data_IF_920934938073
#
_entry.id   IF_920934938073
#
_cell.length_a   1.000
_cell.length_b   1.000
_cell.length_c   1.000
_cell.angle_alpha   90.00
_cell.angle_beta   90.00
_cell.angle_gamma   90.00
#
_symmetry.space_group_name_H-M   'P 1'
#
loop_
_entity.id
_entity.type
_entity.pdbx_description
1 polymer ?
#
# COMPACT_ATOMS: atom_id res chain seq x y z
N UNK A 1 3.67 30.36 0.91
CA UNK A 1 2.94 31.70 1.24
C UNK A 1 3.57 32.58 2.16
N UNK A 2 3.16 33.64 1.72
CA UNK A 2 3.95 34.82 2.75
C UNK A 2 3.06 34.85 4.11
N UNK A 3 3.82 35.60 5.62
CA UNK A 3 2.65 35.54 6.39
C UNK A 3 1.87 36.53 6.14
N UNK A 4 1.48 36.90 5.65
CA UNK A 4 0.16 38.02 5.20
C UNK A 4 -1.09 37.09 4.61
N UNK A 5 -0.82 35.98 3.98
CA UNK A 5 -1.60 34.86 3.38
C UNK A 5 -2.08 34.14 4.81
N UNK A 6 -0.59 34.14 5.62
CA UNK A 6 -1.71 32.61 6.67
C UNK A 6 -2.51 33.67 7.96
N UNK A 7 -2.29 35.01 8.07
CA UNK A 7 -3.23 35.55 8.97
C UNK A 7 -4.62 35.79 8.13
N UNK A 8 -4.67 35.78 7.08
CA UNK A 8 -5.90 36.23 6.37
C UNK A 8 -6.83 34.90 6.26
N UNK A 9 -6.14 33.36 6.70
CA UNK A 9 -6.43 32.42 6.60
C UNK A 9 -6.64 31.63 8.46
N UNK A 10 -6.00 31.99 9.58
CA UNK A 10 -6.29 32.02 10.74
C UNK A 10 -5.99 33.01 11.66
N UNK A 11 -6.40 34.00 10.87
CA UNK A 11 -6.71 35.20 12.13
C UNK A 11 -5.54 35.88 13.15
N UNK A 12 -5.11 36.79 13.63
CA UNK A 12 -4.08 37.12 14.18
C UNK A 12 -3.60 36.64 15.85
N UNK A 13 -4.22 35.27 16.25
CA UNK A 13 -3.84 34.93 17.09
C UNK A 13 -2.77 33.43 17.40
N UNK A 14 -2.80 32.86 15.81
CA UNK A 14 -1.67 32.27 16.01
C UNK A 14 -1.55 30.73 17.02
N UNK A 15 -3.19 30.82 17.02
CA UNK A 15 -3.74 29.34 17.90
C UNK A 15 -4.08 28.07 17.08
N UNK A 16 -3.60 27.25 16.74
CA UNK A 16 -3.79 26.05 16.50
C UNK A 16 -5.52 25.25 16.50
N UNK A 17 -5.97 25.23 15.70
CA UNK A 17 -7.26 24.82 15.96
C UNK A 17 -7.60 23.53 15.74
N UNK A 18 -6.44 22.99 16.04
CA UNK A 18 -6.53 21.76 15.97
C UNK A 18 -7.25 20.62 17.45
N UNK A 19 -8.18 21.35 17.97
CA UNK A 19 -8.52 20.16 19.51
C UNK A 19 -10.05 20.01 18.56
N UNK A 20 -10.67 20.42 17.93
CA UNK A 20 -12.46 20.64 17.67
C UNK A 20 -12.83 20.24 16.12
N UNK A 21 -11.50 19.55 15.89
CA UNK A 21 -11.95 19.16 13.97
C UNK A 21 -11.25 17.86 14.18
N UNK A 22 -12.51 16.53 14.28
CA UNK A 22 -12.29 15.20 14.33
C UNK A 22 -11.90 14.61 12.99
N UNK A 23 -12.34 15.54 11.84
CA UNK A 23 -12.16 15.38 10.14
C UNK A 23 -11.43 15.92 9.51
N UNK A 24 -11.22 17.53 10.11
CA UNK A 24 -10.97 18.64 9.18
C UNK A 24 -9.31 18.49 8.81
N UNK A 25 -8.96 18.84 7.25
CA UNK A 25 -7.51 18.85 6.65
C UNK A 25 -6.86 19.49 7.89
N UNK A 26 -5.76 19.01 8.33
CA UNK A 26 -4.61 19.61 9.32
C UNK A 26 -4.22 20.36 8.81
N UNK A 27 -3.44 21.82 9.17
CA UNK A 27 -2.27 22.75 8.52
C UNK A 27 -1.44 22.54 9.46
N UNK A 28 -0.01 21.26 8.94
CA UNK A 28 1.04 21.53 9.73
C UNK A 28 1.85 22.70 9.81
N UNK A 29 2.89 22.63 10.85
CA UNK A 29 3.38 24.31 10.69
C UNK A 29 4.24 25.08 9.58
N UNK A 30 4.03 24.03 8.23
CA UNK A 30 4.65 25.09 6.98
C UNK A 30 3.18 24.79 5.77
N UNK A 31 1.96 25.26 6.47
CA UNK A 31 1.11 24.87 5.51
C UNK A 31 0.95 23.80 4.59
N UNK A 32 1.49 22.69 5.30
CA UNK A 32 0.37 20.95 4.75
C UNK A 32 -0.57 20.72 5.24
N UNK A 33 -1.51 20.35 4.22
CA UNK A 33 -2.75 19.66 4.43
C UNK A 33 -2.44 18.21 4.88
N UNK A 34 -2.60 17.65 6.38
CA UNK A 34 -2.06 16.44 5.93
C UNK A 34 -4.07 16.03 7.02
N UNK A 35 -4.10 15.23 6.02
CA UNK A 35 -5.94 14.67 5.91
C UNK A 35 -5.26 13.06 6.67
N UNK A 36 -5.89 13.00 7.73
CA UNK A 36 -6.33 11.44 8.19
C UNK A 36 -7.32 10.80 7.77
N UNK A 37 -7.48 9.86 7.26
CA UNK A 37 -8.17 8.91 6.91
C UNK A 37 -7.95 7.95 7.87
N UNK A 38 -9.60 7.24 8.27
CA UNK A 38 -9.97 6.55 9.89
C UNK A 38 -10.02 5.65 9.00
N UNK A 39 -10.87 5.56 7.89
CA UNK A 39 -11.26 3.71 7.82
C UNK A 39 -10.86 3.62 6.13
N UNK A 40 -11.45 2.19 5.72
CA UNK A 40 -11.50 2.20 4.05
C UNK A 40 -12.16 2.85 3.13
N UNK A 41 -13.51 3.12 3.66
CA UNK A 41 -14.63 3.64 2.80
C UNK A 41 -13.99 5.63 2.89
N UNK A 42 -13.89 5.82 3.72
CA UNK A 42 -12.99 7.30 3.28
C UNK A 42 -11.81 7.62 2.44
N UNK A 43 -10.97 6.25 2.45
CA UNK A 43 -10.05 6.44 2.00
C UNK A 43 -9.87 6.03 0.74
N UNK A 44 -10.99 5.35 0.48
CA UNK A 44 -11.55 4.66 -1.22
C UNK A 44 -12.44 6.31 -1.98
N UNK A 45 -12.76 6.68 -1.11
CA UNK A 45 -13.19 7.99 -1.93
C UNK A 45 -12.44 8.81 -2.38
N UNK A 46 -11.30 9.18 -1.38
CA UNK A 46 -9.98 9.82 -1.56
C UNK A 46 -9.00 9.45 -2.69
N UNK A 47 -9.09 8.10 -2.96
CA UNK A 47 -8.03 7.51 -3.80
C UNK A 47 -8.84 7.63 -5.57
N UNK A 48 -10.82 7.36 -5.25
CA UNK A 48 -11.27 7.83 -6.42
C UNK A 48 -11.61 9.24 -6.56
N UNK A 49 -11.66 10.12 -6.60
CA UNK A 49 -11.47 11.59 -6.56
C UNK A 49 -10.27 11.80 -7.13
N UNK A 50 -8.96 11.16 -6.67
CA UNK A 50 -7.83 11.17 -7.10
C UNK A 50 -7.54 10.83 -8.20
N UNK A 51 -8.33 9.60 -8.74
CA UNK A 51 -8.05 9.66 -9.97
C UNK A 51 -9.09 9.97 -11.07
N UNK A 52 -10.17 10.16 -10.72
CA UNK A 52 -11.05 11.15 -11.61
C UNK A 52 -11.22 12.86 -11.37
N UNK A 53 -10.67 13.51 -10.64
CA UNK A 53 -10.36 14.45 -10.64
C UNK A 53 -9.27 14.93 -9.48
N UNK A 54 -8.12 14.93 -9.82
CA UNK A 54 -7.07 15.30 -9.23
C UNK A 54 -6.58 16.66 -8.69
N UNK A 55 -7.10 17.52 -9.28
CA UNK A 55 -7.39 19.33 -8.92
C UNK A 55 -8.47 19.28 -7.58
N UNK A 56 -9.39 18.44 -8.03
CA UNK A 56 -10.54 18.48 -6.59
C UNK A 56 -9.82 17.51 -5.01
N UNK A 57 -9.36 16.71 -5.48
CA UNK A 57 -8.44 15.73 -4.55
C UNK A 57 -7.33 16.26 -4.02
N UNK A 58 -6.67 16.96 -4.54
CA UNK A 58 -5.16 18.11 -4.27
C UNK A 58 -6.07 19.23 -3.51
N UNK A 59 -7.29 19.55 -3.65
CA UNK A 59 -7.74 20.74 -2.71
C UNK A 59 -7.91 20.42 -1.48
N UNK A 60 -8.48 18.66 -1.57
CA UNK A 60 -9.44 18.37 -0.40
C UNK A 60 -8.41 17.23 0.63
N UNK A 61 -7.57 16.93 0.00
CA UNK A 61 -6.26 15.83 1.06
C UNK A 61 -5.15 16.03 0.57
N UNK A 62 -4.79 17.39 -0.24
CA UNK A 62 -3.55 17.29 -0.69
C UNK A 62 -2.55 16.12 -1.75
N UNK A 63 -1.16 16.31 -1.77
CA UNK A 63 -0.64 15.46 -2.36
C UNK A 63 -0.49 13.83 -1.92
N UNK A 64 -1.18 13.14 -2.50
CA UNK A 64 -1.50 11.65 -2.35
C UNK A 64 -0.42 10.65 -1.57
N UNK A 65 0.83 11.38 -1.76
CA UNK A 65 1.77 10.80 -0.83
C UNK A 65 2.44 11.08 0.51
N UNK A 66 1.54 12.47 1.12
CA UNK A 66 1.04 13.16 2.17
C UNK A 66 0.05 12.84 2.96
N UNK A 67 -0.74 11.75 2.72
CA UNK A 67 -1.72 11.53 3.48
C UNK A 67 -1.55 10.10 4.58
N UNK A 68 -2.24 10.58 5.95
CA UNK A 68 -2.28 10.00 6.73
C UNK A 68 -3.12 8.92 7.10
N UNK A 69 -2.75 7.86 6.33
CA UNK A 69 -3.15 6.44 6.48
C UNK A 69 -3.42 5.45 7.91
N UNK A 70 -2.45 5.97 8.84
CA UNK A 70 -2.17 5.26 9.70
C UNK A 70 -3.54 4.75 10.36
N UNK A 71 -4.58 5.02 10.50
CA UNK A 71 -5.50 4.67 11.54
C UNK A 71 -5.84 3.33 10.15
N UNK A 72 -5.94 3.37 9.02
CA UNK A 72 -6.40 2.44 8.48
C UNK A 72 -5.92 0.77 8.25
N UNK A 73 -6.70 -0.13 8.96
CA UNK A 73 -6.46 -1.08 9.02
C UNK A 73 -6.73 -2.11 7.49
N UNK A 74 -7.16 -1.95 6.86
CA UNK A 74 -8.05 -2.71 6.15
C UNK A 74 -7.73 -1.86 4.79
N UNK A 75 -7.31 -2.37 3.40
CA UNK A 75 -6.84 -1.64 2.09
C UNK A 75 -7.72 -2.61 1.51
N UNK A 76 -8.20 -3.39 1.33
CA UNK A 76 -8.80 -4.70 0.27
C UNK A 76 -9.61 -3.20 -1.20
N UNK A 77 -9.00 -4.00 -2.31
CA UNK A 77 -9.31 -3.57 -3.15
C UNK A 77 -9.17 -2.12 -3.67
N UNK A 78 -8.36 -1.11 -2.60
CA UNK A 78 -8.48 0.10 -2.91
C UNK A 78 -7.94 0.93 -3.97
N UNK A 79 -6.86 -0.03 -5.08
CA UNK A 79 -6.62 0.79 -6.30
C UNK A 79 -7.46 -0.56 -6.93
N UNK A 80 -8.12 -1.70 -6.52
CA UNK A 80 -8.42 -2.42 -8.24
C UNK A 80 -9.20 -1.69 -8.92
N UNK A 81 -8.68 -2.14 -10.14
CA UNK A 81 -8.83 -1.62 -11.67
C UNK A 81 -8.22 -0.46 -12.36
N UNK A 82 -7.57 0.00 -11.13
CA UNK A 82 -7.36 1.95 -11.40
C UNK A 82 -6.01 1.43 -12.46
N UNK A 83 -6.26 1.21 -13.73
CA UNK A 83 -5.29 0.58 -14.89
C UNK A 83 -4.34 2.00 -14.83
N UNK A 84 -3.99 3.23 -14.79
CA UNK A 84 -3.33 4.06 -15.25
C UNK A 84 -3.11 4.86 -13.96
N UNK A 85 -3.25 4.44 -12.86
CA UNK A 85 -2.45 4.63 -11.37
C UNK A 85 -0.84 4.22 -11.33
N UNK A 86 -0.46 5.13 -10.72
CA UNK A 86 1.29 4.53 -10.63
C UNK A 86 2.19 5.90 -10.07
N UNK A 87 0.82 6.81 -9.14
CA UNK A 87 1.64 7.82 -8.60
C UNK A 87 2.21 7.31 -6.94
N UNK A 88 3.37 8.17 -6.78
CA UNK A 88 4.39 7.71 -5.38
C UNK A 88 3.12 7.63 -4.53
N UNK A 89 3.07 6.79 -3.57
CA UNK A 89 2.68 6.34 -2.20
C UNK A 89 3.73 5.79 -1.14
N UNK A 90 4.58 6.10 -0.97
CA UNK A 90 6.36 5.21 -0.34
C UNK A 90 6.00 5.81 0.81
N UNK A 91 5.39 7.07 1.20
CA UNK A 91 5.43 7.65 2.51
C UNK A 91 3.85 7.04 3.27
N UNK A 92 3.27 6.47 2.52
CA UNK A 92 2.45 5.69 3.41
C UNK A 92 2.76 4.75 4.76
N UNK A 93 1.94 5.51 5.71
CA UNK A 93 1.81 4.33 7.10
C UNK A 93 1.06 3.43 6.71
N UNK A 94 1.43 2.24 6.60
CA UNK A 94 0.70 0.86 6.41
C UNK A 94 0.92 -0.24 7.87
N UNK A 95 1.91 0.17 8.55
CA UNK A 95 1.84 -0.06 9.70
C UNK A 95 1.16 -1.30 10.17
N UNK A 96 -0.01 -0.58 10.31
CA UNK A 96 -1.55 -1.08 11.08
C UNK A 96 -2.32 -1.66 10.21
N UNK A 97 -1.82 -1.99 9.11
CA UNK A 97 -2.48 -2.75 7.78
C UNK A 97 -3.11 -3.90 8.42
N UNK A 98 -3.90 -4.80 8.41
CA UNK A 98 -4.21 -6.52 8.29
C UNK A 98 -4.52 -7.18 7.47
N UNK A 99 -5.34 -6.53 6.85
CA UNK A 99 -5.72 -7.24 5.05
C UNK A 99 -5.36 -5.95 3.77
N UNK A 100 -4.62 -6.62 3.07
CA UNK A 100 -4.65 -6.20 1.64
C UNK A 100 -4.99 -6.73 0.15
N UNK A 101 -5.88 -7.61 0.43
CA UNK A 101 -6.76 -8.53 -0.21
C UNK A 101 -7.37 -7.40 -1.63
N UNK A 102 -6.56 -7.82 -3.49
CA UNK A 102 -6.63 -7.00 -4.66
C UNK A 102 -6.09 -6.33 -4.18
N UNK A 103 -5.48 -5.29 -3.57
CA UNK A 103 -5.28 -4.09 -3.35
C UNK A 103 -4.43 -3.16 -4.99
N UNK A 104 -4.04 -3.88 -5.25
CA UNK A 104 -3.87 -3.90 -6.94
C UNK A 104 -3.93 -4.26 -8.02
N UNK A 105 -5.00 -5.24 -7.54
CA UNK A 105 -5.52 -6.05 -8.39
C UNK A 105 -6.35 -5.22 -9.88
N UNK A 106 -5.81 -5.82 -10.92
CA UNK A 106 -5.64 -5.04 -12.39
C UNK A 106 -5.18 -3.84 -12.84
N UNK A 107 -4.22 -3.18 -10.97
CA UNK A 107 -3.36 -2.13 -11.64
C UNK A 107 -2.68 -2.23 -12.72
N UNK A 108 -2.67 -2.26 -13.81
CA UNK A 108 -1.73 -2.36 -14.87
C UNK A 108 -0.55 -1.52 -15.48
N UNK A 109 -0.72 -0.39 -14.68
CA UNK A 109 0.26 0.44 -14.83
C UNK A 109 1.22 0.41 -13.36
N UNK A 110 0.78 0.09 -12.25
CA UNK A 110 1.17 0.46 -11.21
C UNK A 110 2.81 -0.14 -10.97
N UNK A 111 3.51 0.37 -11.01
CA UNK A 111 4.99 0.08 -10.10
C UNK A 111 5.71 0.79 -9.79
N UNK A 112 4.96 2.11 -8.46
CA UNK A 112 5.54 2.77 -7.32
C UNK A 112 6.06 1.87 -6.88
N UNK A 113 7.14 2.89 -6.40
CA UNK A 113 8.00 1.93 -5.06
C UNK A 113 7.52 1.83 -3.56
N UNK A 114 7.12 0.98 -3.22
CA UNK A 114 6.23 0.45 -1.61
C UNK A 114 7.55 -0.60 -1.23
N UNK A 115 8.98 -0.31 -1.74
CA UNK A 115 9.58 -1.30 -0.62
C UNK A 115 9.92 -1.21 0.93
N UNK A 116 9.84 0.10 1.38
CA UNK A 116 9.75 0.89 2.45
C UNK A 116 8.15 0.39 3.27
N UNK A 117 7.11 -0.15 3.10
CA UNK A 117 6.42 -0.57 3.64
C UNK A 117 6.25 -1.32 4.87
N UNK A 118 5.78 -1.50 5.80
CA UNK A 118 5.91 -2.24 7.09
C UNK A 118 4.77 -2.87 6.99
N UNK A 119 4.91 -4.19 6.56
CA UNK A 119 3.65 -5.02 6.19
C UNK A 119 3.47 -6.30 7.15
N UNK A 120 4.31 -5.97 8.37
CA UNK A 120 4.17 -7.09 9.22
C UNK A 120 2.94 -7.29 9.96
N UNK A 121 2.12 -6.68 9.82
CA UNK A 121 0.70 -7.09 10.49
C UNK A 121 -0.18 -7.54 9.47
N UNK A 122 0.28 -8.06 8.86
CA UNK A 122 -0.56 -8.14 7.42
C UNK A 122 -0.85 -9.43 7.30
N UNK A 123 -2.15 -10.27 6.86
CA UNK A 123 -2.19 -11.66 7.28
C UNK A 123 -3.00 -11.89 6.28
N UNK A 124 -3.60 -10.94 5.11
CA UNK A 124 -4.25 -11.64 3.90
C UNK A 124 -3.64 -10.58 2.80
N UNK A 125 -3.35 -11.71 1.38
CA UNK A 125 -2.30 -10.83 0.86
C UNK A 125 -3.23 -11.32 -0.52
N UNK A 126 -4.48 -12.09 -0.68
CA UNK A 126 -5.06 -12.45 -1.74
C UNK A 126 -5.09 -11.19 -3.03
N UNK A 127 -4.53 -12.14 -4.44
CA UNK A 127 -4.58 -11.41 -5.27
C UNK A 127 -4.17 -9.66 -5.20
N UNK A 128 -3.35 -9.07 -4.05
CA UNK A 128 -2.48 -8.02 -3.94
C UNK A 128 -2.32 -7.80 -5.52
N UNK A 129 -1.34 -8.37 -6.27
CA UNK A 129 -0.85 -7.63 -7.39
C UNK A 129 -1.31 -8.56 -8.58
N UNK A 130 -2.79 -9.16 -8.61
CA UNK A 130 -3.00 -10.00 -9.63
C UNK A 130 -3.37 -9.07 -11.01
N UNK A 131 -2.53 -9.80 -12.16
CA UNK A 131 -2.95 -9.02 -13.22
C UNK A 131 -2.14 -7.45 -13.00
N UNK A 132 -1.24 -6.61 -12.37
CA UNK A 132 -0.12 -6.28 -11.88
C UNK A 132 0.62 -5.86 -12.88
N UNK A 133 0.38 -5.89 -14.62
CA UNK A 133 1.53 -6.11 -15.58
C UNK A 133 2.52 -5.46 -15.52
N UNK A 134 2.89 -4.63 -15.17
CA UNK A 134 4.38 -4.47 -14.90
C UNK A 134 5.22 -3.79 -13.22
N UNK A 135 4.69 -4.24 -12.62
CA UNK A 135 4.60 -4.52 -10.77
C UNK A 135 5.71 -5.07 -11.02
N UNK A 136 7.15 -4.95 -10.59
CA UNK A 136 8.10 -5.24 -10.16
C UNK A 136 9.20 -4.57 -9.35
N UNK A 137 8.95 -4.22 -8.16
CA UNK A 137 9.52 -3.06 -7.05
C UNK A 137 10.03 -4.46 -6.13
N UNK A 138 11.48 -4.15 -5.79
CA UNK A 138 12.10 -4.95 -4.92
C UNK A 138 11.10 -4.91 -3.58
N UNK A 139 10.25 -6.04 -3.57
CA UNK A 139 9.46 -6.37 -1.64
C UNK A 139 10.16 -7.44 -0.85
N UNK A 140 11.59 -7.86 -1.23
CA UNK A 140 12.15 -8.81 -1.07
C UNK A 140 12.49 -8.54 0.59
N UNK A 141 12.46 -7.21 0.85
CA UNK A 141 12.23 -6.76 2.39
C UNK A 141 11.14 -7.15 3.51
N UNK A 142 10.04 -7.41 2.77
CA UNK A 142 8.63 -7.36 3.37
C UNK A 142 8.85 -8.47 4.22
N UNK A 143 8.11 -8.34 5.99
CA UNK A 143 8.26 -9.31 6.67
C UNK A 143 6.64 -9.63 6.38
N UNK A 144 6.71 -11.19 5.85
CA UNK A 144 5.33 -11.57 5.49
C UNK A 144 4.99 -12.99 6.54
N UNK A 145 5.73 -12.66 7.57
CA UNK A 145 5.70 -13.94 8.73
C UNK A 145 4.42 -14.06 9.23
N UNK A 146 3.35 -12.83 9.43
CA UNK A 146 2.44 -13.18 9.75
C UNK A 146 1.17 -13.73 8.52
N UNK A 147 1.30 -13.49 7.31
CA UNK A 147 0.74 -13.99 6.49
C UNK A 147 0.24 -15.40 6.22
N UNK A 148 -1.11 -15.87 6.31
CA UNK A 148 -1.58 -16.77 6.04
C UNK A 148 -2.70 -17.21 4.84
N UNK A 149 -2.69 -16.24 3.62
CA UNK A 149 -3.43 -16.63 2.29
C UNK A 149 -2.90 -15.63 1.29
N UNK A 150 -2.15 -16.21 0.34
CA UNK A 150 -1.29 -15.60 -0.97
C UNK A 150 -2.32 -16.19 -2.12
N UNK A 151 -2.89 -16.65 -1.91
CA UNK A 151 -3.90 -17.42 -3.07
C UNK A 151 -3.62 -16.04 -4.52
N UNK A 152 -3.00 -16.63 -6.04
CA UNK A 152 -2.99 -15.68 -7.17
C UNK A 152 -2.86 -14.30 -6.67
N UNK A 153 -1.61 -14.51 -5.48
CA UNK A 153 -0.35 -12.85 -4.97
C UNK A 153 -0.10 -12.28 -6.46
N UNK A 154 0.51 -12.93 -7.20
CA UNK A 154 1.32 -12.44 -8.73
C UNK A 154 0.67 -13.62 -10.26
N UNK A 155 -0.63 -13.57 -9.87
CA UNK A 155 -1.30 -14.42 -10.79
C UNK A 155 -1.04 -12.87 -12.00
N UNK A 156 -0.92 -13.03 -13.48
CA UNK A 156 -0.29 -12.61 -14.37
C UNK A 156 0.42 -11.06 -14.37
N UNK A 157 0.84 -11.11 -13.03
CA UNK A 157 1.96 -10.25 -13.01
C UNK A 157 2.84 -10.58 -14.05
N UNK A 158 2.94 -10.37 -15.21
CA UNK A 158 3.90 -10.42 -16.22
C UNK A 158 5.51 -9.74 -16.16
N UNK A 159 5.88 -9.14 -15.36
CA UNK A 159 7.07 -8.15 -15.24
C UNK A 159 7.37 -8.51 -13.75
N UNK A 160 6.98 -9.21 -12.81
CA UNK A 160 7.24 -9.48 -11.56
C UNK A 160 8.44 -10.47 -11.64
N UNK A 161 9.70 -10.23 -10.91
CA UNK A 161 10.86 -11.06 -11.07
C UNK A 161 11.82 -10.34 -10.11
N UNK A 162 11.11 -10.22 -8.81
CA UNK A 162 12.17 -9.71 -7.88
C UNK A 162 12.37 -11.06 -6.74
N UNK A 163 13.55 -10.44 -6.17
CA UNK A 163 13.92 -11.82 -5.40
C UNK A 163 13.09 -11.90 -3.86
N UNK A 164 11.86 -12.71 -3.58
CA UNK A 164 11.56 -13.18 -2.18
C UNK A 164 11.90 -14.36 -1.64
N UNK A 165 12.96 -15.08 -1.95
CA UNK A 165 13.36 -16.20 -1.11
C UNK A 165 13.97 -15.71 0.41
N UNK A 166 13.67 -14.61 1.16
CA UNK A 166 13.87 -14.53 1.97
C UNK A 166 12.71 -14.69 3.12
N UNK A 167 11.74 -14.63 2.56
CA UNK A 167 9.93 -14.73 2.57
C UNK A 167 9.99 -15.22 3.45
N UNK A 168 9.40 -15.59 5.28
CA UNK A 168 8.86 -16.84 5.58
C UNK A 168 7.56 -16.89 5.95
N UNK A 169 7.49 -17.83 5.05
CA UNK A 169 6.23 -18.60 4.22
C UNK A 169 5.22 -19.95 5.78
N UNK A 170 6.29 -19.96 6.40
CA UNK A 170 6.01 -20.42 7.68
C UNK A 170 4.22 -20.89 7.77
N UNK A 171 3.67 -19.69 7.91
CA UNK A 171 2.31 -19.55 8.44
C UNK A 171 1.13 -19.39 7.45
N UNK A 172 1.77 -19.46 5.94
CA UNK A 172 0.56 -19.32 4.77
C UNK A 172 0.30 -21.03 4.87
N UNK A 173 -1.40 -20.45 4.87
CA UNK A 173 -2.14 -21.44 4.65
C UNK A 173 -2.65 -22.44 3.32
N UNK A 174 -2.72 -21.07 2.47
CA UNK A 174 -2.99 -20.78 0.88
C UNK A 174 -2.26 -20.27 0.34
N UNK A 175 -1.68 -20.60 -1.11
CA UNK A 175 -0.94 -20.10 -2.31
C UNK A 175 -1.23 -20.91 -3.65
N UNK A 176 -3.00 -20.90 -3.56
CA UNK A 176 -2.55 -21.88 -4.77
C UNK A 176 -2.93 -20.90 -6.27
N UNK A 177 -2.39 -20.50 -7.18
CA UNK A 177 -2.08 -20.23 -8.47
C UNK A 177 -1.22 -18.67 -8.20
N UNK A 178 -0.38 -18.75 -7.28
CA UNK A 178 1.00 -17.43 -6.88
C UNK A 178 0.99 -16.83 -7.96
N UNK A 179 1.90 -17.52 -8.95
CA UNK A 179 2.78 -17.51 -9.50
C UNK A 179 2.25 -17.79 -11.54
N UNK A 180 0.60 -17.86 -11.55
CA UNK A 180 0.47 -18.35 -12.81
C UNK A 180 0.19 -17.49 -13.20
N UNK A 181 0.74 -17.20 -14.74
CA UNK A 181 1.14 -16.41 -15.75
C UNK A 181 1.81 -15.46 -15.23
N UNK A 182 3.06 -15.56 -14.66
CA UNK A 182 4.09 -14.68 -14.29
C UNK A 182 5.04 -14.97 -15.21
N UNK A 183 5.55 -14.73 -16.22
CA UNK A 183 6.06 -15.33 -17.42
C UNK A 183 7.41 -15.20 -17.41
N UNK A 184 7.92 -14.00 -16.13
CA UNK A 184 9.06 -13.80 -16.23
C UNK A 184 9.85 -14.31 -14.99
N UNK A 185 8.90 -14.46 -14.18
CA UNK A 185 9.15 -14.93 -12.38
C UNK A 185 10.21 -16.65 -12.83
N UNK A 186 11.57 -16.02 -11.75
CA UNK A 186 12.31 -17.07 -12.60
C UNK A 186 13.33 -17.15 -11.00
N UNK A 187 12.99 -16.21 -10.25
CA UNK A 187 14.03 -16.23 -8.77
C UNK A 187 13.52 -17.83 -7.84
N UNK A 188 14.74 -17.87 -6.97
CA UNK A 188 14.65 -19.19 -6.13
C UNK A 188 14.14 -18.58 -5.17
N UNK A 189 13.05 -19.49 -5.00
CA UNK A 189 12.13 -19.38 -4.09
C UNK A 189 12.16 -20.93 -3.06
N UNK A 190 13.08 -21.80 -3.27
CA UNK A 190 14.14 -22.98 -2.10
C UNK A 190 14.60 -22.44 -1.37
N UNK A 191 13.52 -21.68 -0.19
CA UNK A 191 15.01 -20.94 0.99
C UNK A 191 14.54 -22.37 2.17
N UNK A 192 14.04 -23.29 2.46
CA UNK A 192 14.16 -23.78 3.30
C UNK A 192 14.06 -25.23 3.35
N UNK A 193 15.64 -25.86 3.68
CA UNK A 193 16.19 -27.36 3.81
C UNK A 193 15.59 -27.75 5.08
N UNK A 194 14.51 -28.25 4.92
CA UNK A 194 13.60 -29.09 6.28
C UNK A 194 14.31 -30.62 6.18
N UNK A 195 14.68 -30.53 7.46
CA UNK A 195 15.85 -31.89 7.90
C UNK A 195 14.38 -32.47 8.52
N UNK A 196 13.66 -33.69 8.46
CA UNK A 196 12.60 -34.24 8.89
C UNK A 196 13.36 -35.78 9.31
N UNK A 197 14.02 -36.76 10.70
CA UNK A 197 13.99 -37.72 10.61
C UNK A 197 15.46 -38.07 10.23
N UNK A 198 16.59 -36.93 10.10
CA UNK A 198 17.83 -37.19 9.58
C UNK A 198 17.83 -36.95 7.61
N UNK A 199 16.58 -36.72 6.98
CA UNK A 199 16.46 -36.84 6.15
C UNK A 199 16.08 -35.52 5.61
N UNK A 200 17.37 -34.37 4.46
CA UNK A 200 16.96 -33.43 3.89
C UNK A 200 15.81 -33.15 2.92
N UNK A 201 14.82 -32.30 2.91
CA UNK A 201 13.72 -32.06 1.86
C UNK A 201 14.32 -30.62 1.21
N UNK A 202 14.32 -30.17 0.24
CA UNK A 202 14.33 -28.93 -0.30
C UNK A 202 13.48 -28.62 -1.12
#
# INVERSE_FOLDING_TARGET
FSATAMTAIYGSSGTNPHSDYANTPGIGFFGLIYYQFTDLAELQTGVNLWISDKPSALTTYGEINTWNVSAVTNMNLLFKDKTTFNDDISNWDVSNVMSMEGMFHNATSFNADISGWDVSEVTNMIQIFRNAQVFNQDIGGWDVSKVTLMEQMFQDASAFNQNIGSWNTSNVTWMANMFQGATVFNQDINTKVVTVNGNTYT
#
